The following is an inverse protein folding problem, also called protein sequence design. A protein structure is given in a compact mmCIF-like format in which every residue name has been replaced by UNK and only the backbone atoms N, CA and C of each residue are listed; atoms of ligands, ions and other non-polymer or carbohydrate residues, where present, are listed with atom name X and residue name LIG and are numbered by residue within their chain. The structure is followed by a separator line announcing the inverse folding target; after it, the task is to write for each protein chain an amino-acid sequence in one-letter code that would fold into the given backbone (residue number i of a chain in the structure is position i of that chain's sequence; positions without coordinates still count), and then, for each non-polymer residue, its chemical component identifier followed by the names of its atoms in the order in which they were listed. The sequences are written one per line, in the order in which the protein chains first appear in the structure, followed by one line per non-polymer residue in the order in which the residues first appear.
data_IF_601584383921
#
_entry.id   IF_601584383921
#
_cell.length_a   1.000
_cell.length_b   1.000
_cell.length_c   1.000
_cell.angle_alpha   90.00
_cell.angle_beta   90.00
_cell.angle_gamma   90.00
#
_symmetry.space_group_name_H-M   'P 1'
#
loop_
_entity.id
_entity.type
_entity.pdbx_description
1 polymer ?
#
# COMPACT_ATOMS: atom_id res chain seq x y z
N UNK A 1 -7.21 -12.48 8.57
CA UNK A 1 -5.98 -12.10 7.64
C UNK A 1 -6.46 -12.74 6.27
N UNK A 2 -6.74 -14.19 6.02
CA UNK A 2 -7.01 -14.97 4.64
C UNK A 2 -7.89 -13.80 3.73
N UNK A 3 -9.66 -13.98 4.43
CA UNK A 3 -10.04 -12.97 3.32
C UNK A 3 -9.91 -11.82 3.30
N UNK A 4 -8.73 -10.90 3.64
CA UNK A 4 -8.00 -9.86 3.01
C UNK A 4 -7.43 -10.26 2.33
N UNK A 5 -6.27 -10.89 2.54
CA UNK A 5 -5.32 -11.30 1.55
C UNK A 5 -5.54 -12.08 0.21
N UNK A 6 -6.79 -12.79 0.24
CA UNK A 6 -7.55 -13.18 -1.01
C UNK A 6 -7.72 -12.20 -2.01
N UNK A 7 -8.40 -10.89 -1.92
CA UNK A 7 -8.44 -9.82 -2.56
C UNK A 7 -6.94 -9.34 -2.99
N UNK A 8 -6.53 -9.13 -2.31
CA UNK A 8 -4.87 -8.31 -2.75
C UNK A 8 -4.04 -9.28 -3.91
N UNK A 9 -4.75 -10.73 -3.54
CA UNK A 9 -3.96 -11.73 -4.86
C UNK A 9 -4.32 -12.08 -6.09
N UNK A 10 -5.84 -11.09 -5.62
CA UNK A 10 -6.50 -10.87 -6.84
C UNK A 10 -6.08 -9.99 -8.08
N UNK A 11 -6.08 -8.88 -7.51
CA UNK A 11 -4.84 -7.52 -7.82
C UNK A 11 -3.98 -7.91 -8.07
N UNK A 12 -2.98 -8.73 -7.31
CA UNK A 12 -1.82 -9.14 -8.49
C UNK A 12 -1.45 -9.96 -9.00
N UNK A 13 -2.10 -10.48 -9.32
CA UNK A 13 -2.66 -11.68 -10.56
C UNK A 13 -2.88 -11.17 -11.56
N UNK A 14 -3.42 -9.92 -11.97
CA UNK A 14 -3.76 -9.56 -12.60
C UNK A 14 -2.51 -7.44 -13.08
N UNK A 15 -1.91 -7.41 -12.51
CA UNK A 15 -0.39 -6.95 -12.38
C UNK A 15 0.21 -7.16 -13.01
N UNK A 16 1.09 -7.01 -14.10
CA UNK A 16 2.07 -7.72 -14.98
C UNK A 16 3.19 -7.68 -14.23
N UNK A 17 3.29 -6.70 -13.36
CA UNK A 17 5.01 -6.52 -12.92
C UNK A 17 5.01 -7.27 -11.11
N UNK A 18 3.67 -8.10 -10.93
CA UNK A 18 3.61 -8.89 -10.01
C UNK A 18 5.17 -10.00 -10.21
N UNK A 19 5.49 -10.19 -9.08
CA UNK A 19 6.33 -11.38 -8.99
C UNK A 19 5.61 -12.65 -8.77
N UNK A 20 4.30 -12.62 -8.01
CA UNK A 20 3.61 -13.95 -7.58
C UNK A 20 2.23 -13.80 -8.15
N UNK A 21 1.78 -13.65 -9.42
CA UNK A 21 0.90 -13.64 -10.54
C UNK A 21 -0.10 -14.64 -10.07
N UNK A 22 -0.61 -14.64 -8.93
CA UNK A 22 -1.23 -16.17 -8.98
C UNK A 22 -2.29 -15.70 -7.67
N UNK A 23 -3.86 -15.44 -7.97
CA UNK A 23 -4.91 -15.88 -7.41
C UNK A 23 -4.74 -16.98 -6.38
N UNK A 24 -4.72 -16.54 -5.21
CA UNK A 24 -4.96 -17.44 -3.70
C UNK A 24 -6.64 -17.50 -3.09
N UNK A 25 -6.92 -18.37 -2.83
CA UNK A 25 -8.02 -18.77 -2.38
C UNK A 25 -7.89 -18.01 -0.71
N UNK A 26 -9.11 -18.08 -0.52
CA UNK A 26 -9.26 -17.67 1.35
C UNK A 26 -9.21 -18.72 2.33
N UNK A 27 -9.30 -20.13 1.69
CA UNK A 27 -8.93 -21.58 2.63
C UNK A 27 -7.48 -21.90 2.08
N UNK A 28 -6.84 -21.48 0.84
CA UNK A 28 -5.31 -21.82 0.89
C UNK A 28 -4.60 -20.92 1.54
N UNK A 29 -4.80 -19.78 1.72
CA UNK A 29 -4.47 -18.43 2.57
C UNK A 29 -4.55 -19.28 4.11
N UNK A 30 -5.92 -19.68 4.48
CA UNK A 30 -5.69 -19.94 6.25
C UNK A 30 -5.53 -21.12 6.65
N UNK A 31 -5.03 -22.18 5.31
CA UNK A 31 -4.65 -23.49 5.81
C UNK A 31 -2.75 -23.58 5.81
N UNK A 32 -2.63 -24.54 7.07
CA UNK A 32 -1.04 -24.84 6.72
C UNK A 32 -0.58 -25.92 5.60
N UNK A 33 0.38 -25.41 4.84
CA UNK A 33 0.62 -26.49 3.89
C UNK A 33 1.94 -26.35 3.38
N UNK A 34 2.57 -27.36 2.50
CA UNK A 34 4.13 -27.31 2.49
C UNK A 34 4.23 -26.02 1.21
N UNK A 35 3.75 -26.03 0.82
CA UNK A 35 3.26 -24.28 0.16
C UNK A 35 3.04 -23.07 0.36
N UNK A 36 2.40 -23.25 1.75
CA UNK A 36 2.07 -22.20 2.68
C UNK A 36 2.18 -22.66 4.11
N UNK A 37 3.38 -22.95 4.65
CA UNK A 37 3.96 -23.28 5.66
C UNK A 37 3.70 -21.75 7.24
N UNK A 38 3.83 -22.95 8.14
CA UNK A 38 3.68 -21.62 9.45
C UNK A 38 5.03 -21.00 8.93
N UNK A 39 5.32 -19.54 9.24
CA UNK A 39 6.88 -18.83 9.03
C UNK A 39 6.53 -18.36 10.63
N UNK A 40 5.68 -17.34 11.34
CA UNK A 40 5.76 -17.07 12.74
C UNK A 40 3.90 -17.09 13.43
N UNK A 41 4.17 -17.73 14.54
CA UNK A 41 2.42 -17.54 14.79
C UNK A 41 2.03 -16.27 14.98
N UNK A 42 0.86 -15.46 14.46
CA UNK A 42 0.08 -16.25 13.35
C UNK A 42 0.19 -16.61 11.81
N UNK A 43 1.55 -16.51 11.45
CA UNK A 43 1.44 -16.18 10.21
C UNK A 43 2.27 -17.20 9.41
N UNK A 44 1.13 -17.26 8.02
CA UNK A 44 1.53 -18.19 7.11
C UNK A 44 2.36 -17.46 6.31
N UNK A 45 2.85 -17.81 5.54
CA UNK A 45 3.82 -18.18 4.45
C UNK A 45 3.70 -16.64 3.65
N UNK A 46 2.12 -16.66 3.22
CA UNK A 46 1.42 -15.42 2.00
C UNK A 46 1.23 -14.45 3.03
N UNK A 47 1.02 -14.83 4.01
CA UNK A 47 0.54 -13.83 5.27
C UNK A 47 1.84 -12.34 5.21
N UNK A 48 2.95 -13.22 4.77
CA UNK A 48 4.25 -12.01 4.90
C UNK A 48 4.87 -11.39 3.56
N UNK A 49 5.54 -10.11 3.56
CA UNK A 49 6.14 -9.53 2.55
C UNK A 49 7.30 -10.91 1.52
N UNK A 50 7.24 -10.94 0.74
CA UNK A 50 7.99 -11.88 0.02
C UNK A 50 9.34 -10.99 -0.56
N UNK A 51 10.45 -11.22 0.01
CA UNK A 51 11.50 -10.31 -0.08
C UNK A 51 12.72 -10.78 -1.09
N UNK A 52 12.43 -12.29 -1.60
CA UNK A 52 13.24 -12.65 -2.24
C UNK A 52 12.58 -12.58 -4.11
N UNK A 53 12.83 -11.12 -4.28
CA UNK A 53 12.24 -10.86 -5.37
C UNK A 53 13.23 -9.78 -6.29
N UNK A 54 12.65 -9.58 -7.43
CA UNK A 54 13.81 -8.68 -8.63
C UNK A 54 12.87 -7.79 -9.36
N UNK A 55 12.87 -6.68 -8.51
CA UNK A 55 11.83 -5.64 -9.17
C UNK A 55 12.51 -4.08 -8.65
N UNK A 56 12.83 -2.96 -9.59
CA UNK A 56 12.88 -1.64 -9.22
C UNK A 56 11.75 -0.72 -10.05
N UNK A 57 11.73 -0.04 -9.18
CA UNK A 57 10.63 1.28 -9.49
C UNK A 57 11.24 2.77 -9.45
N UNK A 58 11.27 3.33 -10.39
CA UNK A 58 11.57 5.18 -9.83
C UNK A 58 10.36 5.85 -10.62
N UNK A 59 10.17 6.88 -9.98
CA UNK A 59 9.73 8.39 -10.23
C UNK A 59 10.49 9.50 -10.86
N UNK A 60 10.02 10.36 -11.39
CA UNK A 60 10.62 12.07 -11.71
C UNK A 60 9.59 12.67 -11.14
N UNK A 61 10.32 13.52 -10.18
CA UNK A 61 9.90 15.02 -9.32
C UNK A 61 10.23 16.06 -9.95
N UNK A 62 9.30 16.83 -10.13
CA UNK A 62 9.70 18.24 -10.81
C UNK A 62 8.74 19.53 -10.06
N UNK A 63 8.95 20.83 -10.30
CA UNK A 63 7.98 21.73 -10.27
C UNK A 63 7.14 21.84 -11.81
N UNK A 64 6.11 22.18 -11.51
CA UNK A 64 5.30 22.65 -12.54
C UNK A 64 5.98 23.38 -13.76
N UNK A 65 6.35 24.33 -13.31
CA UNK A 65 7.24 25.01 -14.30
C UNK A 65 8.49 24.37 -14.96
N UNK A 66 9.18 23.03 -14.20
CA UNK A 66 10.32 22.77 -14.65
C UNK A 66 9.55 21.66 -15.61
N UNK A 67 8.65 21.18 -15.57
CA UNK A 67 7.02 20.25 -16.18
C UNK A 67 7.20 21.05 -17.64
N UNK A 68 6.67 22.20 -17.53
CA UNK A 68 6.90 23.33 -18.92
C UNK A 68 7.76 23.48 -19.29
N UNK A 69 8.71 23.90 -19.20
CA UNK A 69 10.03 23.81 -19.88
C UNK A 69 10.65 22.83 -20.55
N UNK A 70 10.23 21.50 -20.14
CA UNK A 70 10.34 20.44 -20.09
C UNK A 70 9.62 19.68 -21.57
N UNK A 71 8.69 20.55 -21.85
CA UNK A 71 7.92 20.33 -22.63
C UNK A 71 6.48 18.78 -22.17
N UNK A 72 6.62 18.55 -20.87
CA UNK A 72 5.99 17.56 -20.05
C UNK A 72 4.55 17.87 -20.34
N UNK A 73 3.43 16.90 -20.93
CA UNK A 73 1.93 17.06 -21.72
C UNK A 73 1.22 17.07 -20.13
N UNK A 74 0.24 17.97 -20.08
CA UNK A 74 -0.96 17.89 -18.18
C UNK A 74 -1.31 16.61 -18.06
N UNK A 75 -1.63 16.22 -19.04
CA UNK A 75 -2.44 15.00 -18.75
C UNK A 75 -1.57 13.67 -18.70
N UNK A 76 0.09 14.05 -18.79
CA UNK A 76 0.97 12.96 -17.89
C UNK A 76 1.34 13.23 -16.69
N UNK A 77 1.06 14.51 -16.08
CA UNK A 77 1.08 14.57 -14.48
C UNK A 77 0.22 14.11 -13.40
N UNK A 78 1.14 14.07 -12.26
CA UNK A 78 0.23 13.75 -11.28
C UNK A 78 0.82 14.47 -10.41
N UNK A 79 -0.21 15.15 -9.72
CA UNK A 79 0.54 16.38 -8.28
C UNK A 79 -0.07 15.38 -7.04
N UNK A 80 1.50 15.59 -6.47
CA UNK A 80 1.26 15.35 -4.79
C UNK A 80 0.54 16.46 -3.99
N UNK A 81 -0.27 16.37 -3.84
CA UNK A 81 -0.88 17.49 -2.68
C UNK A 81 -0.87 17.38 -1.40
N UNK A 82 -0.38 16.05 -0.77
CA UNK A 82 0.34 16.08 0.46
C UNK A 82 0.83 14.57 1.17
N UNK A 83 1.59 14.98 1.77
CA UNK A 83 2.72 14.32 2.55
C UNK A 83 2.75 14.10 4.16
N UNK A 84 2.73 12.86 4.71
CA UNK A 84 2.65 13.02 6.12
C UNK A 84 4.09 11.70 6.52
N UNK A 85 4.48 12.15 7.79
CA UNK A 85 5.66 11.51 8.29
C UNK A 85 5.69 11.06 9.64
N UNK A 86 5.82 10.52 10.26
CA UNK A 86 6.30 10.08 12.08
C UNK A 86 6.69 9.28 12.30
N UNK A 87 7.22 8.67 13.43
CA UNK A 87 7.89 7.84 13.77
C UNK A 87 6.87 6.91 15.43
N UNK A 88 7.17 5.79 15.45
CA UNK A 88 6.52 5.57 16.50
C UNK A 88 7.68 5.17 17.62
N UNK A 89 7.64 5.21 18.96
CA UNK A 89 8.47 4.60 19.85
C UNK A 89 8.73 3.59 19.54
N UNK A 90 10.35 2.96 20.34
CA UNK A 90 10.07 1.61 20.40
C UNK A 90 8.97 0.56 21.23
N UNK A 91 8.43 -0.60 20.63
CA UNK A 91 7.53 -0.86 20.52
C UNK A 91 7.15 -1.51 22.56
N UNK A 92 8.40 -1.45 23.33
CA UNK A 92 8.54 -1.37 24.81
C UNK A 92 7.67 -0.26 25.04
N UNK A 93 8.07 1.03 24.98
CA UNK A 93 7.89 2.20 25.48
C UNK A 93 6.74 2.73 25.30
N UNK A 94 5.85 1.89 23.94
CA UNK A 94 4.55 2.41 23.32
C UNK A 94 3.70 2.09 24.33
N UNK A 95 2.31 3.34 24.92
CA UNK A 95 1.12 3.14 25.65
C UNK A 95 0.11 2.12 25.34
N UNK A 96 0.07 1.72 23.56
CA UNK A 96 -0.58 0.97 23.05
C UNK A 96 0.04 0.20 22.11
N UNK A 97 -0.08 -1.14 21.99
CA UNK A 97 1.38 -2.17 21.68
C UNK A 97 0.30 -2.66 20.19
N UNK A 98 -1.47 -2.41 19.85
CA UNK A 98 -2.48 -2.50 19.18
C UNK A 98 -2.53 -1.88 18.08
N UNK A 99 -2.10 -0.80 18.07
CA UNK A 99 -1.96 0.40 17.13
C UNK A 99 -0.43 1.09 17.02
N UNK A 100 -0.78 2.13 15.84
CA UNK A 100 0.65 3.21 15.45
C UNK A 100 0.08 4.19 15.66
N UNK A 101 0.51 4.79 16.47
CA UNK A 101 -0.24 6.43 16.91
C UNK A 101 1.01 7.10 15.78
N UNK A 102 2.24 6.75 15.35
CA UNK A 102 3.01 7.60 14.38
C UNK A 102 1.99 6.97 12.66
N UNK A 103 1.44 5.98 12.43
CA UNK A 103 0.48 5.66 11.45
C UNK A 103 -1.03 6.70 11.11
N UNK A 104 -1.31 6.72 12.56
CA UNK A 104 -2.76 7.82 12.66
C UNK A 104 -2.18 9.35 12.17
N UNK A 105 -1.05 9.36 12.63
CA UNK A 105 -0.74 10.85 12.72
C UNK A 105 -0.16 11.25 11.11
N UNK A 106 0.99 10.30 10.48
CA UNK A 106 1.38 10.39 9.20
C UNK A 106 -0.12 10.45 8.21
N UNK A 107 -0.69 9.49 7.99
CA UNK A 107 -2.20 9.52 7.52
C UNK A 107 -3.12 11.19 7.52
N UNK A 108 -3.33 11.71 8.75
CA UNK A 108 -4.04 12.43 9.06
C UNK A 108 -3.55 13.52 8.33
N UNK A 109 -1.42 13.95 8.56
CA UNK A 109 -0.89 14.93 8.02
C UNK A 109 -1.40 15.20 6.27
N UNK A 110 -1.21 13.88 5.80
CA UNK A 110 -1.07 14.03 4.41
C UNK A 110 -2.38 14.10 3.92
N UNK A 111 -3.41 13.95 4.57
CA UNK A 111 -4.91 14.56 4.58
C UNK A 111 -5.42 15.53 4.46
N UNK A 112 -4.59 16.19 5.82
CA UNK A 112 -5.19 17.42 5.83
C UNK A 112 -4.45 18.66 4.98
N UNK A 113 -2.91 18.64 5.04
CA UNK A 113 -2.46 19.21 3.88
C UNK A 113 -2.87 18.86 2.09
N UNK A 114 -3.61 17.92 2.10
CA UNK A 114 -3.95 17.56 0.79
C UNK A 114 -5.69 18.65 0.80
N UNK A 115 -6.17 18.59 1.80
CA UNK A 115 -7.62 19.15 2.15
C UNK A 115 -8.60 18.22 1.89
N UNK A 116 -8.22 16.92 2.10
CA UNK A 116 -9.03 15.89 1.87
C UNK A 116 -9.44 15.08 3.47
N UNK A 117 -9.99 13.89 3.64
CA UNK A 117 -10.77 12.85 4.11
C UNK A 117 -10.48 11.70 3.24
N UNK A 118 -10.77 10.62 4.35
CA UNK A 118 -10.47 9.30 3.51
C UNK A 118 -11.52 8.93 2.44
N UNK A 119 -12.76 9.68 2.77
CA UNK A 119 -13.80 9.48 1.88
C UNK A 119 -13.36 10.08 0.62
N UNK A 120 -12.35 11.07 0.32
CA UNK A 120 -12.36 10.92 -1.12
C UNK A 120 -11.11 10.99 -1.67
N UNK A 121 -10.89 9.75 -1.37
CA UNK A 121 -9.80 9.02 -2.17
C UNK A 121 -10.89 8.44 -2.77
N UNK A 122 -9.92 8.05 -3.80
CA UNK A 122 -10.51 6.80 -5.05
C UNK A 122 -9.79 5.76 -4.66
N UNK A 123 -8.42 5.60 -4.53
CA UNK A 123 -7.66 4.80 -4.56
C UNK A 123 -6.97 4.18 -3.33
N UNK A 124 -6.67 3.01 -3.34
CA UNK A 124 -5.28 3.15 -2.11
C UNK A 124 -4.15 2.07 -2.70
N UNK A 125 -2.98 2.33 -2.00
CA UNK A 125 -1.87 1.39 -2.19
C UNK A 125 -1.54 1.03 -0.29
N UNK A 126 -1.96 0.33 0.19
CA UNK A 126 -1.74 0.15 1.88
C UNK A 126 -0.67 -0.27 1.84
N UNK A 127 0.85 -0.24 2.37
CA UNK A 127 1.30 -1.28 3.09
C UNK A 127 1.08 -2.59 3.78
N UNK A 128 1.34 -3.28 3.18
CA UNK A 128 1.18 -5.08 3.73
C UNK A 128 2.25 -5.63 3.94
N UNK A 129 2.85 -5.27 4.44
CA UNK A 129 4.53 -6.45 5.11
C UNK A 129 3.60 -7.86 5.69
N UNK A 130 2.77 -7.44 6.64
CA UNK A 130 2.08 -8.17 7.69
C UNK A 130 0.22 -8.05 7.11
N UNK A 131 -0.67 -8.39 7.47
CA UNK A 131 -2.08 -8.21 7.71
C UNK A 131 -2.11 -7.17 8.58
N UNK A 132 -1.88 -6.83 9.96
CA UNK A 132 -1.63 -5.96 10.89
C UNK A 132 -1.45 -4.63 11.01
N UNK A 133 -0.63 -4.88 9.67
CA UNK A 133 0.01 -3.28 9.30
C UNK A 133 -1.56 -2.60 7.87
N UNK A 134 -2.55 -3.38 7.06
CA UNK A 134 -3.57 -2.85 6.63
C UNK A 134 -4.76 -2.92 7.49
N UNK A 135 -4.31 -3.59 8.73
CA UNK A 135 -5.65 -3.08 9.39
C UNK A 135 -5.33 -2.03 10.58
N UNK A 136 -3.96 -1.92 10.93
CA UNK A 136 -4.07 -0.89 11.47
C UNK A 136 -4.27 0.35 10.78
N UNK A 137 -3.79 0.82 8.93
CA UNK A 137 -3.86 1.54 8.34
C UNK A 137 -5.63 1.65 8.16
N UNK A 138 -6.22 0.83 7.92
CA UNK A 138 -7.49 0.76 7.53
C UNK A 138 -8.43 1.58 9.03
N UNK A 139 -7.98 1.33 10.19
CA UNK A 139 -8.60 1.68 11.62
C UNK A 139 -8.38 3.31 11.24
N UNK A 140 -6.82 3.96 11.04
CA UNK A 140 -6.56 5.03 10.82
C UNK A 140 -7.43 5.95 9.82
N UNK A 141 -7.69 5.38 8.83
CA UNK A 141 -8.40 5.83 7.56
C UNK A 141 -9.86 5.87 8.03
N UNK A 142 -10.32 5.27 8.81
CA UNK A 142 -11.92 4.92 9.22
C UNK A 142 -12.53 4.08 8.12
N UNK A 143 -12.11 2.92 7.90
CA UNK A 143 -12.17 2.01 6.22
C UNK A 143 -12.65 1.04 7.00
N UNK A 144 -13.68 0.09 6.96
CA UNK A 144 -13.63 -1.51 6.76
C UNK A 144 -13.15 -1.80 5.95
N UNK A 145 -12.41 -2.94 6.37
CA UNK A 145 -11.08 -3.48 5.11
C UNK A 145 -11.88 -4.32 4.14
N UNK A 146 -13.14 -5.14 4.98
CA UNK A 146 -13.67 -6.04 4.12
C UNK A 146 -15.12 -5.71 3.25
N UNK A 147 -15.43 -4.36 3.94
CA UNK A 147 -17.07 -4.25 3.37
C UNK A 147 -16.79 -2.84 2.20
N UNK A 148 -15.31 -2.17 2.78
CA UNK A 148 -14.83 -0.79 1.32
C UNK A 148 -15.04 -1.39 -0.13
N UNK A 149 -15.60 -0.71 -1.05
CA UNK A 149 -15.93 -0.86 -2.37
C UNK A 149 -14.53 -0.87 -3.11
N UNK A 150 -13.31 0.29 -2.35
CA UNK A 150 -12.53 0.42 -3.13
C UNK A 150 -11.46 -0.44 -2.92
N UNK A 151 -10.40 -0.38 -3.91
CA UNK A 151 -9.28 -1.34 -3.55
C UNK A 151 -8.59 -0.95 -2.54
N UNK A 152 -7.85 -1.61 -1.68
CA UNK A 152 -6.54 -1.45 -0.48
C UNK A 152 -5.60 -1.58 -1.14
N UNK A 153 -5.08 -1.69 -2.32
CA UNK A 153 -4.03 -1.97 -3.33
C UNK A 153 -4.25 -2.04 -4.98
N UNK A 154 -3.16 -0.85 -5.31
CA UNK A 154 -2.85 -1.35 -6.81
C UNK A 154 -2.13 -2.16 -7.37
N UNK A 155 -1.15 -2.14 -6.38
CA UNK A 155 0.12 -3.38 -6.83
C UNK A 155 -0.29 -5.01 -6.22
N UNK A 156 -0.91 -5.42 -5.46
CA UNK A 156 -1.67 -7.04 -4.66
C UNK A 156 -0.58 -6.98 -3.80
N UNK A 157 0.07 -6.18 -2.99
CA UNK A 157 1.00 -6.36 -1.81
C UNK A 157 1.41 -6.63 -1.52
N UNK A 158 2.89 -6.83 -0.64
CA UNK A 158 4.15 -7.32 -0.51
C UNK A 158 4.36 -8.75 -0.61
N UNK A 159 3.10 -9.67 0.01
CA UNK A 159 2.86 -10.75 -0.58
C UNK A 159 3.07 -11.44 -1.98
N UNK A 160 2.11 -10.49 -2.47
CA UNK A 160 1.45 -11.48 -3.79
C UNK A 160 2.50 -10.35 -4.99
N UNK A 161 2.28 -9.29 -4.98
CA UNK A 161 3.05 -8.03 -5.65
C UNK A 161 4.61 -8.56 -6.15
N UNK A 162 5.53 -8.47 -4.56
CA UNK A 162 6.52 -8.85 -3.84
C UNK A 162 7.22 -7.47 -3.27
N UNK A 163 7.77 -7.68 -2.24
CA UNK A 163 7.83 -7.19 -1.47
C UNK A 163 10.01 -6.54 -1.15
N UNK A 164 10.29 -5.55 -2.51
CA UNK A 164 11.50 -5.59 -3.07
C UNK A 164 12.05 -4.21 -2.03
N UNK A 165 12.33 -4.77 -0.42
CA UNK A 165 12.81 -3.75 0.83
C UNK A 165 12.34 -1.99 0.72
N UNK A 166 12.72 -0.84 0.75
CA UNK A 166 12.76 -0.08 0.56
C UNK A 166 12.17 0.50 -0.30
N UNK A 167 11.96 -0.06 -1.58
CA UNK A 167 11.65 0.38 -3.17
C UNK A 167 10.19 -0.05 -3.44
N UNK A 168 9.52 -0.66 -2.20
CA UNK A 168 7.92 -1.22 -2.30
C UNK A 168 7.02 -0.04 -3.10
N UNK A 169 7.23 0.97 -1.86
CA UNK A 169 6.37 2.23 -1.89
C UNK A 169 6.13 3.25 -3.30
N UNK A 170 7.21 2.69 -4.03
CA UNK A 170 8.00 3.91 -4.84
C UNK A 170 7.30 2.83 -5.74
N UNK A 171 6.89 1.37 -6.16
CA UNK A 171 5.97 0.90 -6.93
C UNK A 171 4.45 1.20 -6.90
N UNK A 172 3.84 1.25 -5.79
CA UNK A 172 2.76 1.80 -5.21
C UNK A 172 2.37 3.15 -5.71
N UNK A 173 3.41 3.87 -5.81
CA UNK A 173 3.36 5.60 -6.33
C UNK A 173 3.50 5.58 -8.02
N UNK A 174 4.28 4.72 -8.52
CA UNK A 174 4.15 4.66 -9.72
C UNK A 174 2.73 3.79 -10.52
N UNK A 175 2.55 3.01 -9.64
CA UNK A 175 1.15 2.46 -10.27
C UNK A 175 0.07 3.10 -9.96
N UNK A 176 -0.28 4.16 -9.08
CA UNK A 176 -1.14 5.25 -8.49
C UNK A 176 -0.91 6.48 -9.25
N UNK A 177 0.12 6.79 -10.12
CA UNK A 177 0.88 8.42 -11.14
C UNK A 177 -0.06 7.29 -12.29
N UNK A 178 0.41 6.05 -13.01
CA UNK A 178 -0.34 5.18 -13.43
C UNK A 178 -2.62 5.72 -14.17
N UNK A 179 -2.75 4.95 -12.86
CA UNK A 179 -3.94 4.56 -12.55
C UNK A 179 -4.61 6.30 -12.77
N UNK A 180 -4.11 7.18 -12.14
CA UNK A 180 -4.34 8.49 -11.83
C UNK A 180 -4.70 9.39 -13.13
N UNK A 181 -3.85 9.13 -13.89
CA UNK A 181 -3.52 9.54 -15.20
C UNK A 181 -4.69 9.73 -16.36
N UNK A 182 -5.26 8.23 -16.12
CA UNK A 182 -6.32 8.00 -16.90
C UNK A 182 -8.04 8.45 -15.77
N UNK A 183 -7.90 9.19 -14.76
CA UNK A 183 -8.98 9.61 -13.77
C UNK A 183 -8.85 11.12 -13.90
N UNK A 184 -8.74 12.10 -14.37
CA UNK A 184 -8.35 13.76 -13.92
C UNK A 184 -9.72 13.69 -12.52
N UNK A 185 -8.78 14.27 -11.84
CA UNK A 185 -9.51 14.65 -10.52
C UNK A 185 -9.64 13.89 -9.28
N UNK A 186 -9.83 12.63 -9.59
CA UNK A 186 -9.33 11.14 -8.54
C UNK A 186 -8.04 11.53 -7.68
N UNK A 187 -8.60 11.06 -6.33
CA UNK A 187 -7.35 11.33 -5.56
C UNK A 187 -6.79 9.71 -5.35
N UNK A 188 -5.55 9.36 -5.02
CA UNK A 188 -5.15 8.03 -3.89
C UNK A 188 -4.70 8.36 -3.48
N UNK A 189 -4.20 7.71 -2.03
CA UNK A 189 -3.37 7.67 -0.92
C UNK A 189 -2.11 6.38 -1.14
N UNK A 190 -0.43 6.51 -1.03
CA UNK A 190 0.08 5.48 -0.84
C UNK A 190 0.70 5.29 0.41
N UNK A 191 0.51 4.51 1.07
CA UNK A 191 1.19 4.27 2.30
C UNK A 191 2.77 3.53 2.19
N UNK A 192 3.72 3.91 3.06
CA UNK A 192 5.00 3.11 3.34
C UNK A 192 4.62 3.27 4.80
N UNK A 193 5.58 1.83 5.65
CA UNK A 193 5.57 1.97 7.00
C UNK A 193 7.20 1.37 6.94
N UNK A 194 7.94 1.71 7.98
CA UNK A 194 8.99 1.47 7.79
C UNK A 194 9.86 0.65 9.23
N UNK A 195 8.60 0.13 9.56
CA UNK A 195 8.99 -0.98 10.64
C UNK A 195 7.63 -0.57 11.43
N UNK A 196 7.51 -1.70 13.05
CA UNK A 196 6.74 -1.20 13.94
C UNK A 196 7.14 -1.82 15.18
#
# INVERSE_FOLDING_TARGET
MARLFSKFSQVAANNPYSQFPVERSEDFLSTPSPKNYEFADPFLKWHIAQDAVNQGAAILIMSEEKADELGVAKDKRVYLHGAGEAGDDLLSLRPKIDGSWAMDVAIQRALDQAGKTSGGMAYFDLYSCFPCAVFSSTAALGIDPFHDERPLTLTGGLPFFGGPGNNYSMHGIAEMARTLRGEPGAFGLVLANGGW
#
